data_IF_436516836603
#
_entry.id   IF_436516836603
#
_cell.length_a   1.000
_cell.length_b   1.000
_cell.length_c   1.000
_cell.angle_alpha   90.00
_cell.angle_beta   90.00
_cell.angle_gamma   90.00
#
_symmetry.space_group_name_H-M   'P 1'
#
loop_
_entity.id
_entity.type
_entity.pdbx_description
1 polymer ?
#
# COMPACT_ATOMS: atom_id res chain seq x y z
N UNK A 1 15.70 -14.48 3.19
CA UNK A 1 14.50 -14.12 4.62
C UNK A 1 13.31 -13.68 3.67
N UNK A 2 12.38 -13.76 2.92
CA UNK A 2 11.40 -13.55 3.22
C UNK A 2 10.76 -13.11 4.43
N UNK A 3 10.13 -11.49 4.13
CA UNK A 3 9.82 -10.94 5.27
C UNK A 3 8.27 -9.34 4.71
N UNK A 4 7.32 -9.85 6.05
CA UNK A 4 6.24 -8.81 5.86
C UNK A 4 6.97 -7.08 4.92
N UNK A 5 8.22 -7.06 5.49
CA UNK A 5 8.81 -5.19 5.16
C UNK A 5 9.05 -5.50 3.82
N UNK A 6 9.72 -6.95 3.49
CA UNK A 6 10.19 -7.44 1.49
C UNK A 6 9.25 -7.44 0.64
N UNK A 7 7.86 -7.90 1.62
CA UNK A 7 6.23 -8.02 0.56
C UNK A 7 6.36 -6.63 0.53
N UNK A 8 6.18 -5.53 1.49
CA UNK A 8 5.48 -4.10 1.33
C UNK A 8 6.29 -3.50 0.23
N UNK A 9 8.32 -3.54 0.35
CA UNK A 9 8.96 -3.09 -0.57
C UNK A 9 8.43 -3.02 -1.75
N UNK A 10 8.61 -4.30 -1.99
CA UNK A 10 8.56 -5.10 -3.71
C UNK A 10 6.82 -4.84 -4.41
N UNK A 11 5.63 -4.51 -3.02
CA UNK A 11 4.67 -3.95 -3.65
C UNK A 11 5.07 -2.30 -4.09
N UNK A 12 5.73 -1.73 -2.96
CA UNK A 12 5.89 -0.01 -3.57
C UNK A 12 7.03 -0.03 -4.92
N UNK A 13 7.82 -0.30 -5.21
CA UNK A 13 8.80 -0.67 -6.13
C UNK A 13 8.22 -1.27 -7.10
N UNK A 14 7.52 -2.42 -7.44
CA UNK A 14 6.13 -2.67 -8.43
C UNK A 14 5.35 -1.65 -8.86
N UNK A 15 4.82 -0.81 -8.17
CA UNK A 15 3.71 -0.33 -8.37
C UNK A 15 3.82 1.00 -9.00
N UNK A 16 5.15 1.82 -8.20
CA UNK A 16 5.81 2.91 -9.19
C UNK A 16 6.64 2.66 -10.83
N UNK A 17 7.39 1.19 -10.69
CA UNK A 17 7.07 0.81 -11.84
C UNK A 17 6.42 0.51 -13.45
N UNK A 18 5.04 0.01 -12.51
CA UNK A 18 3.67 -0.44 -13.20
C UNK A 18 3.65 0.83 -13.60
N UNK A 19 3.02 1.91 -12.65
CA UNK A 19 2.44 3.18 -13.03
C UNK A 19 3.05 4.33 -12.94
N UNK A 20 3.79 4.65 -14.29
CA UNK A 20 4.87 5.50 -14.45
C UNK A 20 4.39 6.94 -14.46
N UNK A 21 3.27 7.12 -13.95
CA UNK A 21 2.87 8.13 -13.67
C UNK A 21 2.69 8.41 -11.99
N UNK A 22 3.06 7.48 -11.39
CA UNK A 22 2.98 7.35 -9.61
C UNK A 22 4.69 7.29 -9.55
N UNK A 23 4.71 8.30 -8.91
CA UNK A 23 6.51 8.12 -8.13
C UNK A 23 6.01 8.45 -6.50
N UNK A 24 7.01 7.36 -6.03
CA UNK A 24 6.99 6.49 -4.39
C UNK A 24 7.84 7.38 -4.18
N UNK A 25 7.99 8.95 -3.37
CA UNK A 25 8.68 9.59 -2.65
C UNK A 25 8.76 9.58 -0.93
N UNK A 26 9.99 8.94 -1.18
CA UNK A 26 10.62 8.50 0.52
C UNK A 26 10.86 10.32 0.81
N UNK A 27 10.39 10.67 2.20
CA UNK A 27 11.28 11.90 2.68
C UNK A 27 12.21 11.52 3.56
N UNK A 28 11.86 9.89 4.73
CA UNK A 28 13.17 9.39 5.41
C UNK A 28 12.84 7.89 5.06
N UNK A 29 12.79 7.16 6.81
CA UNK A 29 13.01 6.01 6.45
C UNK A 29 11.54 5.40 7.01
N UNK A 30 10.76 6.45 7.27
CA UNK A 30 9.08 5.91 7.51
C UNK A 30 7.90 6.80 6.96
N UNK A 31 8.44 7.59 6.46
CA UNK A 31 7.41 8.57 6.25
C UNK A 31 7.63 8.44 4.50
N UNK A 32 6.85 8.15 3.85
CA UNK A 32 6.71 8.51 1.89
C UNK A 32 5.36 9.11 1.38
N UNK A 33 5.47 9.31 0.43
CA UNK A 33 3.84 9.39 -0.53
C UNK A 33 3.86 8.93 -1.90
N UNK A 34 2.72 8.71 -2.02
CA UNK A 34 2.31 8.05 -3.43
C UNK A 34 1.85 9.32 -3.93
N UNK A 35 3.09 10.00 -4.99
CA UNK A 35 2.70 10.56 -6.01
C UNK A 35 2.30 11.08 -7.05
N UNK A 36 0.96 11.31 -7.84
CA UNK A 36 0.75 11.37 -9.13
C UNK A 36 0.40 12.16 -9.89
N UNK A 37 1.48 12.61 -10.72
CA UNK A 37 0.93 13.47 -11.79
C UNK A 37 1.39 15.39 -11.00
N UNK A 38 2.25 15.14 -9.62
CA UNK A 38 2.57 15.89 -8.66
C UNK A 38 1.71 16.14 -7.86
N UNK A 39 0.85 15.64 -7.40
CA UNK A 39 -0.35 15.41 -6.67
C UNK A 39 0.06 14.40 -5.55
N UNK A 40 0.41 14.71 -3.93
CA UNK A 40 0.15 13.96 -3.16
C UNK A 40 -0.85 12.86 -2.66
N UNK A 41 -1.32 11.73 -3.33
CA UNK A 41 -2.67 10.97 -3.46
C UNK A 41 -2.70 10.39 -2.24
N UNK A 42 -1.33 10.02 -1.78
CA UNK A 42 -1.49 9.65 -0.60
C UNK A 42 -0.23 9.64 0.22
N UNK A 43 -0.45 9.77 1.52
CA UNK A 43 0.81 10.00 2.44
C UNK A 43 0.72 8.53 3.54
N UNK A 44 2.13 7.74 3.73
CA UNK A 44 1.93 7.12 4.59
C UNK A 44 3.34 7.23 5.35
N UNK A 45 2.83 6.63 6.47
CA UNK A 45 3.80 6.59 7.71
C UNK A 45 4.52 4.97 8.40
N UNK A 46 4.97 4.48 7.67
CA UNK A 46 5.87 3.23 8.37
C UNK A 46 5.50 3.35 9.78
N UNK A 47 5.07 2.32 10.38
CA UNK A 47 5.61 2.00 12.00
C UNK A 47 6.20 1.20 12.55
N UNK A 48 7.60 1.22 12.93
CA UNK A 48 8.54 0.33 13.15
C UNK A 48 8.02 -0.43 14.44
N UNK A 49 7.80 0.09 15.37
CA UNK A 49 7.05 -0.78 16.84
C UNK A 49 6.36 -1.48 16.24
N UNK A 50 4.89 -1.57 15.45
CA UNK A 50 4.35 -2.27 14.67
C UNK A 50 4.76 -3.14 13.69
N UNK A 51 6.31 -3.42 13.14
CA UNK A 51 6.24 -3.83 12.03
C UNK A 51 7.66 -4.94 12.63
N UNK A 52 6.87 -5.96 12.37
CA UNK A 52 7.89 -7.27 12.54
C UNK A 52 8.89 -8.02 11.31
N UNK A 53 8.84 -9.48 11.39
CA UNK A 53 9.39 -9.89 10.50
C UNK A 53 8.60 -10.73 9.54
N UNK A 54 7.04 -10.85 10.01
CA UNK A 54 5.99 -11.75 9.47
C UNK A 54 4.58 -10.61 9.48
N UNK A 55 4.89 -9.56 9.50
CA UNK A 55 3.90 -7.75 9.59
C UNK A 55 4.68 -6.72 9.12
N UNK A 56 4.10 -6.24 8.00
CA UNK A 56 4.50 -4.71 8.22
C UNK A 56 3.64 -3.92 8.13
N UNK A 57 3.42 -2.35 9.11
CA UNK A 57 2.48 -1.43 8.98
C UNK A 57 2.84 0.13 8.38
N UNK A 58 1.56 0.32 7.63
CA UNK A 58 1.98 1.86 6.70
C UNK A 58 0.39 2.24 7.06
N UNK A 59 0.51 3.10 8.51
CA UNK A 59 -0.40 4.48 8.54
C UNK A 59 -0.60 5.34 7.42
N UNK A 60 -2.30 5.57 6.79
CA UNK A 60 -2.52 6.19 6.18
C UNK A 60 -2.58 7.60 6.69
N UNK A 61 -1.82 8.58 6.42
CA UNK A 61 -1.91 9.76 7.02
C UNK A 61 -2.42 11.06 6.49
N UNK A 62 -3.08 11.00 5.36
CA UNK A 62 -3.54 12.16 4.36
C UNK A 62 -2.77 11.79 2.54
N UNK A 63 -2.80 12.63 2.06
CA UNK A 63 -3.13 12.54 1.06
C UNK A 63 -4.15 12.83 0.33
N UNK A 64 -4.46 13.47 -0.99
CA UNK A 64 -5.35 13.95 -2.09
C UNK A 64 -6.95 12.75 -1.71
N UNK A 65 -6.47 11.57 -1.66
CA UNK A 65 -7.55 10.28 -1.68
C UNK A 65 -8.01 9.86 -0.28
N UNK A 66 -7.42 10.59 0.29
CA UNK A 66 -7.76 10.28 1.98
C UNK A 66 -8.17 11.45 2.74
N UNK A 67 -9.31 10.80 3.44
CA UNK A 67 -9.91 12.29 4.43
C UNK A 67 -8.81 12.32 5.67
N UNK A 68 -9.07 13.36 5.93
CA UNK A 68 -8.05 13.93 6.73
C UNK A 68 -7.86 13.88 7.94
N UNK A 69 -8.97 12.96 8.81
CA UNK A 69 -9.15 12.30 9.90
C UNK A 69 -9.56 11.12 9.70
N UNK A 70 -8.58 9.98 9.41
CA UNK A 70 -8.65 8.64 9.06
C UNK A 70 -7.68 8.24 11.01
N UNK A 71 -8.38 7.96 12.21
CA UNK A 71 -7.78 7.63 13.41
C UNK A 71 -7.08 6.72 13.37
N UNK A 72 -7.56 5.16 12.70
CA UNK A 72 -6.55 4.40 12.27
C UNK A 72 -6.22 3.91 10.85
N UNK A 73 -6.55 4.62 9.72
CA UNK A 73 -6.16 4.05 8.58
C UNK A 73 -5.06 3.31 8.00
N UNK A 74 -4.84 2.60 7.56
CA UNK A 74 -3.72 1.54 7.02
C UNK A 74 -3.60 0.55 6.28
N UNK A 75 -2.46 0.49 5.47
CA UNK A 75 -1.94 -0.61 5.08
C UNK A 75 -0.88 -1.78 5.59
N UNK A 76 -1.38 -3.16 5.78
CA UNK A 76 -0.96 -3.80 6.55
C UNK A 76 -0.35 -4.99 5.49
N UNK A 77 0.72 -5.49 5.52
CA UNK A 77 1.58 -6.67 4.92
C UNK A 77 1.61 -7.39 6.19
N UNK A 78 1.13 -8.58 5.88
CA UNK A 78 1.66 -10.18 6.46
C UNK A 78 1.75 -10.81 5.67
N UNK A 79 3.21 -11.85 6.57
CA UNK A 79 3.35 -12.96 5.49
C UNK A 79 3.30 -14.27 6.71
N UNK A 80 2.32 -15.05 6.48
CA UNK A 80 1.76 -16.43 7.23
C UNK A 80 2.76 -17.26 6.42
N UNK A 81 3.88 -17.78 7.47
CA UNK A 81 5.00 -18.67 7.27
C UNK A 81 3.98 -20.37 7.21
N UNK A 82 3.16 -20.53 7.87
CA UNK A 82 2.89 -21.86 8.37
C UNK A 82 2.00 -22.46 6.46
N UNK A 83 1.38 -21.07 6.20
CA UNK A 83 0.81 -21.71 5.11
C UNK A 83 1.17 -21.13 3.60
N UNK A 84 2.84 -19.80 4.09
CA UNK A 84 3.52 -19.77 2.84
C UNK A 84 2.49 -18.89 2.12
N UNK A 85 1.74 -18.06 2.43
CA UNK A 85 0.63 -16.93 1.74
C UNK A 85 0.69 -15.47 2.41
N UNK A 86 0.74 -14.60 1.26
CA UNK A 86 1.18 -13.48 1.95
C UNK A 86 -0.68 -12.75 1.81
N UNK A 87 -0.70 -11.62 3.19
CA UNK A 87 -2.08 -11.12 2.72
C UNK A 87 -1.45 -9.44 3.09
N UNK A 88 -2.47 -8.69 2.16
CA UNK A 88 -2.31 -7.53 1.87
C UNK A 88 -4.00 -6.95 2.03
N UNK A 89 -3.85 -6.18 3.49
CA UNK A 89 -4.67 -5.58 3.99
C UNK A 89 -4.99 -4.16 4.39
N UNK A 90 -6.14 -3.48 3.23
CA UNK A 90 -6.48 -1.80 3.45
C UNK A 90 -7.57 -2.49 4.46
N UNK A 91 -7.22 -1.44 6.18
CA UNK A 91 -7.95 -1.30 7.09
C UNK A 91 -7.92 0.06 7.59
N UNK A 92 -9.44 0.40 7.68
CA UNK A 92 -10.10 1.53 8.79
C UNK A 92 -9.78 2.85 8.04
N UNK A 93 -9.30 2.51 6.19
CA UNK A 93 -9.23 3.41 5.12
C UNK A 93 -10.94 4.61 5.10
N UNK A 94 -10.68 5.71 5.04
CA UNK A 94 -11.44 6.64 5.05
C UNK A 94 -11.51 7.41 3.64
N UNK A 95 -12.03 7.31 2.23
CA UNK A 95 -12.07 7.89 1.57
C UNK A 95 -12.35 9.56 1.34
N UNK A 96 -11.50 10.31 0.85
CA UNK A 96 -11.95 12.06 0.92
C UNK A 96 -13.04 11.91 -0.13
N UNK A 97 -13.24 11.21 -1.01
CA UNK A 97 -14.19 11.54 -2.27
C UNK A 97 -15.82 10.83 -1.07
N UNK A 98 -16.99 11.29 -1.95
CA UNK A 98 -18.38 10.71 -1.44
C UNK A 98 -18.42 9.45 -2.29
N UNK A 99 -19.05 8.37 -0.92
CA UNK A 99 -19.08 6.69 -1.24
C UNK A 99 -19.05 6.64 -2.93
N UNK A 100 -20.04 6.89 -3.48
CA UNK A 100 -20.86 6.79 -5.12
C UNK A 100 -19.48 6.39 -5.94
N UNK A 101 -18.65 7.96 -5.77
CA UNK A 101 -17.38 8.38 -6.41
C UNK A 101 -16.49 7.53 -6.18
N UNK A 102 -16.19 7.13 -4.58
CA UNK A 102 -14.89 6.16 -4.35
C UNK A 102 -15.06 4.86 -4.72
N UNK A 103 -16.31 3.94 -4.51
CA UNK A 103 -17.21 2.85 -5.03
C UNK A 103 -16.67 2.67 -6.68
N UNK A 104 -16.93 3.66 -7.40
CA UNK A 104 -17.04 3.13 -8.73
C UNK A 104 -15.35 3.48 -9.18
N UNK A 105 -14.69 4.52 -8.76
CA UNK A 105 -13.52 4.80 -9.18
C UNK A 105 -12.21 4.25 -8.26
N UNK A 106 -11.71 4.48 -6.95
CA UNK A 106 -11.03 4.24 -6.08
C UNK A 106 -10.77 2.06 -5.77
N UNK A 107 -12.22 1.86 -5.70
CA UNK A 107 -12.26 0.94 -5.50
C UNK A 107 -12.11 -0.24 -6.62
N UNK A 108 -12.32 -0.20 -7.36
CA UNK A 108 -11.99 -0.12 -9.20
C UNK A 108 -10.77 -0.42 -9.49
N UNK A 109 -10.00 0.57 -9.41
CA UNK A 109 -8.78 0.83 -9.48
C UNK A 109 -7.99 0.23 -8.65
N UNK A 110 -8.29 -0.07 -7.47
CA UNK A 110 -7.49 -0.82 -6.48
C UNK A 110 -7.65 -2.49 -6.35
N UNK A 111 -8.97 -3.07 -6.67
CA UNK A 111 -8.84 -4.51 -7.11
C UNK A 111 -7.94 -4.78 -8.34
N UNK A 112 -8.05 -3.54 -9.48
CA UNK A 112 -7.07 -3.80 -10.58
C UNK A 112 -5.41 -4.06 -10.68
N UNK A 113 -5.13 -3.29 -9.51
CA UNK A 113 -3.52 -2.97 -8.62
C UNK A 113 -3.57 -4.22 -8.04
N UNK A 114 -4.24 -4.82 -7.44
CA UNK A 114 -4.50 -5.90 -6.60
C UNK A 114 -4.00 -7.23 -7.43
N UNK A 115 -5.27 -7.28 -8.20
CA UNK A 115 -4.95 -8.61 -9.39
C UNK A 115 -3.96 -8.68 -10.16
N UNK A 116 -3.26 -7.02 -10.18
CA UNK A 116 -1.99 -7.19 -11.39
C UNK A 116 -0.98 -7.59 -10.46
N UNK A 117 -0.70 -7.10 -9.32
CA UNK A 117 0.49 -7.48 -8.15
C UNK A 117 0.43 -8.90 -8.16
N UNK A 118 -1.01 -9.63 -7.93
CA UNK A 118 -0.89 -11.03 -7.66
C UNK A 118 0.21 -11.38 -8.95
N UNK A 119 -0.73 -11.55 -10.10
CA UNK A 119 -0.67 -12.16 -11.46
C UNK A 119 1.50 -11.97 -11.30
N UNK A 120 1.73 -11.23 -10.83
CA UNK A 120 3.01 -10.18 -10.83
C UNK A 120 4.21 -11.37 -10.20
N UNK A 121 3.82 -11.35 -8.91
CA UNK A 121 4.07 -12.27 -7.84
C UNK A 121 4.42 -13.80 -7.81
N UNK A 122 3.33 -14.07 -9.02
CA UNK A 122 2.90 -15.67 -9.76
C UNK A 122 4.16 -15.81 -10.76
N UNK A 123 4.83 -14.76 -11.31
CA UNK A 123 5.84 -15.04 -11.93
C UNK A 123 7.07 -14.49 -11.82
N UNK A 124 6.85 -13.68 -10.89
CA UNK A 124 8.60 -13.20 -10.37
C UNK A 124 8.37 -13.76 -8.76
N UNK A 125 8.51 -15.33 -8.26
CA UNK A 125 8.03 -15.43 -6.77
C UNK A 125 9.60 -13.98 -6.12
N UNK A 126 8.95 -14.64 -4.88
CA UNK A 126 10.39 -13.29 -3.41
C UNK A 126 10.88 -14.64 -3.33
N UNK A 127 10.92 -15.41 -4.59
CA UNK A 127 11.79 -16.66 -3.79
C UNK A 127 13.06 -16.96 -5.25
#
# INVERSE_FOLDING_TARGET
MITAQSLGDHYFSWLERTLFFLNIHKKDKENFSLVFCGIKILQLKKNQERTTIDRSVYYITGGFLAAKKTFNGRIEFRYIEQNQVFLISLIDFKPSLPWFIYKYTQAVIHKLIMNKFKKYLLKTPLV
#
